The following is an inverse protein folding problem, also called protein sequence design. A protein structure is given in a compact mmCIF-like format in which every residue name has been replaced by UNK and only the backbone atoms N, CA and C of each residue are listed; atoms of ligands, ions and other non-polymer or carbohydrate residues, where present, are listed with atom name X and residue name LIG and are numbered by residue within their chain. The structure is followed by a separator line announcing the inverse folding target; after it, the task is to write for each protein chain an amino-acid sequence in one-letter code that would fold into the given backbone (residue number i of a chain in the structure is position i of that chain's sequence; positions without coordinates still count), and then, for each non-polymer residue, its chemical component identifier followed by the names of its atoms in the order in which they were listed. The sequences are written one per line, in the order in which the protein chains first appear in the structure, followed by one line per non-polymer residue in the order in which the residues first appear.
data_IF_271504899650
#
_entry.id   IF_271504899650
#
_cell.length_a   1.000
_cell.length_b   1.000
_cell.length_c   1.000
_cell.angle_alpha   90.00
_cell.angle_beta   90.00
_cell.angle_gamma   90.00
#
_symmetry.space_group_name_H-M   'P 1'
#
loop_
_entity.id
_entity.type
_entity.pdbx_description
1 polymer ?
#
# COMPACT_ATOMS: atom_id res chain seq x y z
N UNK A 1 16.08 -2.26 -2.02
CA UNK A 1 17.33 -2.13 -2.80
C UNK A 1 17.06 -1.81 -3.61
N UNK A 2 16.26 -2.45 -2.92
CA UNK A 2 16.54 -2.30 -3.39
C UNK A 2 17.07 -2.26 -3.74
N UNK A 3 15.80 -2.27 -3.02
CA UNK A 3 16.11 -1.70 -3.81
C UNK A 3 15.69 -1.91 -4.72
N UNK A 4 15.28 -2.18 -4.27
CA UNK A 4 15.32 -2.03 -4.71
C UNK A 4 15.04 -1.87 -5.01
N UNK A 5 14.91 -1.90 -4.85
CA UNK A 5 14.90 -1.51 -6.09
C UNK A 5 14.86 -1.44 -6.14
N UNK A 6 14.77 -1.53 -6.14
CA UNK A 6 14.72 -1.19 -7.05
C UNK A 6 14.80 -0.65 -6.93
N UNK A 7 13.92 -1.08 -7.42
CA UNK A 7 14.05 -1.10 -8.00
C UNK A 7 13.89 -0.13 -8.75
N UNK A 8 13.70 -0.63 -8.36
CA UNK A 8 14.42 0.09 -9.03
C UNK A 8 14.03 -0.10 -9.75
N UNK A 9 13.67 0.37 -9.24
CA UNK A 9 13.74 0.65 -10.30
C UNK A 9 13.69 0.46 -10.52
N UNK A 10 13.68 0.25 -11.03
CA UNK A 10 13.43 0.47 -12.16
C UNK A 10 13.35 0.71 -12.17
N UNK A 11 13.19 0.91 -12.50
CA UNK A 11 13.19 0.58 -13.45
C UNK A 11 12.66 1.09 -13.99
N UNK A 12 13.07 0.49 -14.41
CA UNK A 12 13.15 0.82 -15.09
C UNK A 12 12.73 1.04 -15.95
N UNK A 13 13.30 0.28 -16.23
CA UNK A 13 12.53 0.23 -17.30
C UNK A 13 12.31 0.13 -18.06
N UNK A 14 11.96 -0.67 -18.48
CA UNK A 14 12.30 -0.74 -19.08
C UNK A 14 11.83 -1.33 -20.10
N UNK A 15 11.65 -1.08 -20.22
CA UNK A 15 11.25 -1.78 -21.17
C UNK A 15 11.25 -1.62 -21.57
N UNK A 16 11.26 -1.36 -22.35
CA UNK A 16 10.58 -1.27 -22.73
C UNK A 16 10.73 -1.98 -23.67
N UNK A 17 10.63 -2.37 -23.93
CA UNK A 17 10.83 -2.95 -24.12
C UNK A 17 10.59 -3.75 -24.50
N UNK A 18 10.60 -4.88 -24.59
CA UNK A 18 9.52 -6.35 -24.92
C UNK A 18 8.38 -5.88 -25.00
N UNK A 19 7.68 -4.89 -25.99
CA UNK A 19 6.45 -4.94 -25.96
C UNK A 19 5.74 -5.05 -24.59
N UNK A 20 4.08 -5.49 -24.70
CA UNK A 20 3.23 -5.52 -24.11
C UNK A 20 3.62 -6.77 -23.16
N UNK A 21 4.09 -8.04 -23.69
CA UNK A 21 4.34 -8.71 -22.50
C UNK A 21 5.07 -7.94 -21.45
N UNK A 22 6.61 -7.76 -21.84
CA UNK A 22 7.32 -7.61 -20.99
C UNK A 22 6.52 -6.11 -20.05
N UNK A 23 6.02 -5.70 -20.23
CA UNK A 23 5.14 -4.46 -19.60
C UNK A 23 4.17 -4.94 -18.23
N UNK A 24 3.60 -6.18 -19.23
CA UNK A 24 2.69 -6.90 -18.11
C UNK A 24 3.91 -7.55 -17.42
N UNK A 25 4.76 -7.91 -17.48
CA UNK A 25 5.64 -8.42 -16.25
C UNK A 25 6.29 -7.81 -15.47
N UNK A 26 6.97 -6.79 -15.74
CA UNK A 26 7.82 -6.13 -15.27
C UNK A 26 6.77 -4.39 -14.90
N UNK A 27 6.03 -4.47 -15.15
CA UNK A 27 5.46 -3.51 -14.60
C UNK A 27 4.01 -3.70 -14.61
N UNK A 28 3.59 -3.63 -12.77
CA UNK A 28 2.07 -4.24 -12.98
C UNK A 28 1.01 -3.01 -12.71
N UNK A 29 1.46 -1.83 -13.04
CA UNK A 29 0.78 -1.00 -13.16
C UNK A 29 0.57 -0.05 -14.27
N UNK A 30 0.50 -1.28 -15.17
CA UNK A 30 0.53 -0.64 -16.75
C UNK A 30 -1.16 -0.33 -17.05
N UNK A 31 -1.98 -0.89 -16.52
CA UNK A 31 -3.06 -1.40 -16.67
C UNK A 31 -4.04 0.23 -15.95
N UNK A 32 -3.07 0.80 -15.37
CA UNK A 32 -3.62 2.20 -14.41
C UNK A 32 -3.36 3.10 -15.67
N UNK A 33 -2.83 3.19 -16.53
CA UNK A 33 -2.62 3.90 -17.82
C UNK A 33 -3.33 3.93 -18.99
N UNK A 34 -4.65 2.76 -18.88
CA UNK A 34 -5.42 2.75 -20.04
C UNK A 34 -6.82 2.86 -19.84
N UNK A 35 -7.13 2.61 -21.25
CA UNK A 35 -8.86 3.19 -20.91
C UNK A 35 -9.52 1.98 -20.28
N UNK A 36 -8.69 0.88 -20.02
CA UNK A 36 -9.47 -0.54 -19.32
C UNK A 36 -9.54 -0.26 -17.66
N UNK A 37 -8.39 0.39 -17.20
CA UNK A 37 -8.16 0.83 -16.13
C UNK A 37 -9.53 0.57 -14.63
N UNK A 38 -9.33 -0.33 -14.10
CA UNK A 38 -10.28 -0.07 -13.19
C UNK A 38 -10.53 0.66 -12.31
N UNK A 39 -11.00 1.58 -11.29
CA UNK A 39 -11.18 2.00 -10.08
C UNK A 39 -9.67 1.39 -9.54
N UNK A 40 -9.65 -0.03 -8.77
CA UNK A 40 -9.09 -0.85 -8.37
C UNK A 40 -7.51 -0.69 -9.33
N UNK A 41 -6.92 -0.97 -10.47
CA UNK A 41 -5.56 -0.38 -10.82
C UNK A 41 -5.40 0.40 -10.16
N UNK A 42 -5.85 1.65 -10.44
CA UNK A 42 -6.06 2.76 -10.28
C UNK A 42 -5.29 3.50 -8.91
N UNK A 43 -6.46 2.87 -7.82
CA UNK A 43 -5.77 2.90 -6.69
C UNK A 43 -4.75 2.31 -6.01
N UNK A 44 -4.52 1.02 -6.92
CA UNK A 44 -3.41 0.16 -6.72
C UNK A 44 -1.84 1.06 -7.19
N UNK A 45 -1.89 1.42 -8.08
CA UNK A 45 -1.20 2.62 -8.94
C UNK A 45 -0.53 3.88 -8.04
N UNK A 46 -1.44 4.06 -7.64
CA UNK A 46 -1.23 5.31 -6.51
C UNK A 46 -0.74 5.10 -5.19
N UNK A 47 -1.12 4.28 -4.93
CA UNK A 47 -0.71 3.95 -3.86
C UNK A 47 0.97 2.84 -4.07
N UNK A 48 1.54 2.55 -5.23
CA UNK A 48 2.81 1.85 -5.57
C UNK A 48 3.70 2.84 -5.58
N UNK A 49 3.48 4.15 -6.47
CA UNK A 49 3.48 5.16 -6.88
C UNK A 49 4.17 6.33 -5.70
N UNK A 50 3.31 6.01 -4.61
CA UNK A 50 3.52 7.08 -3.61
C UNK A 50 4.15 6.24 -2.02
N UNK A 51 4.16 5.26 -2.72
CA UNK A 51 4.93 4.15 -1.65
C UNK A 51 6.10 4.72 -0.56
N UNK A 52 6.95 5.28 -1.46
CA UNK A 52 8.17 5.94 -0.16
C UNK A 52 7.43 7.17 0.40
N UNK A 53 6.77 7.68 -0.01
CA UNK A 53 6.34 9.01 0.98
C UNK A 53 5.67 8.35 1.84
N UNK A 54 4.55 7.35 1.44
CA UNK A 54 3.68 6.61 2.81
C UNK A 54 4.85 6.22 3.75
N UNK A 55 5.64 5.32 3.01
CA UNK A 55 6.95 4.91 4.14
C UNK A 55 7.45 5.83 5.30
N UNK A 56 7.64 6.82 4.45
CA UNK A 56 8.30 7.95 5.24
C UNK A 56 7.19 8.75 6.43
N UNK A 57 5.71 8.54 6.14
CA UNK A 57 5.10 9.16 6.92
C UNK A 57 4.95 8.03 7.89
N UNK A 58 5.05 7.11 7.92
CA UNK A 58 5.19 5.89 8.91
C UNK A 58 6.43 5.94 9.78
N UNK A 59 7.66 6.18 8.88
CA UNK A 59 8.62 6.10 9.97
C UNK A 59 8.37 7.75 11.02
N UNK A 60 7.89 8.74 10.57
CA UNK A 60 7.39 10.21 11.30
C UNK A 60 7.01 9.82 12.28
N UNK A 61 6.01 8.74 12.63
CA UNK A 61 5.21 8.42 13.42
C UNK A 61 5.69 7.34 14.38
N UNK A 62 6.27 6.63 13.85
CA UNK A 62 7.16 5.12 14.52
C UNK A 62 8.76 4.92 14.15
N UNK A 63 9.38 6.01 14.80
CA UNK A 63 11.09 6.28 14.40
C UNK A 63 11.64 4.84 14.41
N UNK A 64 11.02 4.18 15.15
CA UNK A 64 12.11 2.42 15.32
C UNK A 64 11.41 1.49 13.82
N UNK A 65 10.75 1.86 12.97
CA UNK A 65 10.63 1.07 11.67
C UNK A 65 11.42 1.57 10.94
N UNK A 66 12.75 0.82 10.73
CA UNK A 66 13.51 1.12 9.63
C UNK A 66 13.60 0.66 8.09
N UNK A 67 12.16 -0.47 8.05
CA UNK A 67 12.34 -0.72 6.34
C UNK A 67 10.66 -1.30 6.34
N UNK A 68 9.69 -0.98 5.55
CA UNK A 68 8.44 -1.78 5.11
C UNK A 68 7.97 -2.13 4.01
N UNK A 69 7.39 -3.12 4.13
CA UNK A 69 7.29 -4.28 3.03
C UNK A 69 5.81 -4.37 2.89
N UNK A 70 4.95 -3.95 2.13
CA UNK A 70 3.90 -3.54 1.93
C UNK A 70 3.56 -5.25 0.48
N UNK A 71 2.68 -6.03 1.71
CA UNK A 71 1.94 -7.01 0.51
C UNK A 71 0.78 -6.04 0.30
N UNK A 72 0.84 -6.08 -1.56
CA UNK A 72 -0.56 -5.50 -2.15
C UNK A 72 -1.46 -6.19 -2.23
N UNK A 73 -1.49 -7.71 -2.18
CA UNK A 73 -2.23 -8.84 -2.38
C UNK A 73 -3.51 -8.53 -1.18
N UNK A 74 -3.11 -7.80 -0.05
CA UNK A 74 -3.71 -7.52 1.09
C UNK A 74 -4.69 -6.39 0.51
N UNK A 75 -4.66 -5.57 -0.08
CA UNK A 75 -5.88 -4.34 -0.58
C UNK A 75 -6.80 -4.52 -0.75
N UNK A 76 -7.45 -3.46 0.01
CA UNK A 76 -8.83 -4.04 -0.57
C UNK A 76 -9.62 -2.12 0.27
N UNK A 77 -10.76 -2.41 -0.11
CA UNK A 77 -11.75 -1.13 0.11
C UNK A 77 -13.31 -1.59 1.01
N UNK A 78 -13.15 -1.42 2.03
CA UNK A 78 -14.23 -1.63 2.45
C UNK A 78 -15.46 -0.68 3.08
N UNK A 79 -16.68 -0.40 3.49
CA UNK A 79 -17.61 0.57 3.81
C UNK A 79 -17.62 0.99 5.22
N UNK A 80 -17.82 2.03 5.45
CA UNK A 80 -17.48 2.25 7.03
C UNK A 80 -19.09 2.96 7.41
N UNK A 81 -19.99 2.34 8.33
CA UNK A 81 -21.19 2.53 9.08
C UNK A 81 -21.40 3.00 10.07
N UNK A 82 -22.11 4.03 10.28
CA UNK A 82 -22.08 4.38 11.98
C UNK A 82 -22.98 4.04 12.49
N UNK A 83 -23.93 2.70 11.90
CA UNK A 83 -24.95 1.90 12.35
C UNK A 83 -26.38 1.86 11.41
N UNK A 84 -26.47 3.38 10.78
CA UNK A 84 -27.81 3.99 10.33
C UNK A 84 -27.65 3.56 8.97
N UNK A 85 -26.34 4.33 8.45
CA UNK A 85 -25.89 4.38 6.67
C UNK A 85 -24.85 4.53 6.61
N UNK A 86 -24.70 4.42 5.50
CA UNK A 86 -22.60 4.06 5.23
C UNK A 86 -22.37 5.76 5.10
N UNK A 87 -21.33 5.73 5.90
CA UNK A 87 -20.70 7.29 5.95
C UNK A 87 -19.25 7.81 4.78
N UNK A 88 -18.58 6.42 4.44
CA UNK A 88 -17.29 6.76 3.96
C UNK A 88 -16.76 5.03 3.33
N UNK A 89 -15.72 5.28 3.08
CA UNK A 89 -15.02 4.07 3.00
C UNK A 89 -13.60 3.97 3.34
N UNK A 90 -12.99 3.13 3.43
CA UNK A 90 -11.59 2.56 4.19
C UNK A 90 -10.94 1.78 2.90
N UNK A 91 -9.66 2.18 2.78
CA UNK A 91 -8.96 2.06 1.97
C UNK A 91 -7.75 1.41 2.17
N UNK A 92 -7.29 0.13 2.77
CA UNK A 92 -6.73 -0.55 3.54
C UNK A 92 -4.98 -1.07 2.70
N UNK A 93 -3.94 -1.77 2.99
CA UNK A 93 -3.21 -2.43 2.92
C UNK A 93 -2.39 -3.11 3.81
N UNK A 94 -1.83 -4.06 4.05
CA UNK A 94 -0.79 -4.72 5.10
C UNK A 94 0.40 -4.95 4.63
N UNK A 95 1.30 -4.98 5.65
CA UNK A 95 2.52 -4.93 5.14
C UNK A 95 3.61 -5.86 6.69
N UNK A 96 4.83 -6.24 6.76
CA UNK A 96 5.40 -6.34 7.32
C UNK A 96 6.49 -5.09 7.44
N UNK A 97 7.34 -5.13 8.65
CA UNK A 97 8.56 -4.01 8.67
C UNK A 97 9.81 -4.89 9.23
N UNK A 98 10.87 -3.67 9.25
CA UNK A 98 12.09 -3.99 9.55
C UNK A 98 12.33 -6.00 9.41
N UNK A 99 11.58 -6.07 8.13
CA UNK A 99 12.14 -7.56 7.75
C UNK A 99 11.91 -8.24 9.04
N UNK A 100 10.97 -8.21 9.70
CA UNK A 100 10.69 -9.14 10.39
C UNK A 100 8.97 -9.94 9.88
N UNK A 101 8.97 -10.97 9.51
CA UNK A 101 8.00 -11.80 8.82
C UNK A 101 6.45 -11.89 10.34
N UNK A 102 7.09 -11.84 11.57
CA UNK A 102 5.77 -11.48 12.84
C UNK A 102 5.25 -10.49 13.18
N UNK A 103 5.76 -9.22 12.20
CA UNK A 103 4.90 -7.87 12.26
C UNK A 103 4.01 -7.84 11.77
N UNK A 104 2.98 -6.82 12.07
CA UNK A 104 1.83 -6.41 10.90
C UNK A 104 1.68 -5.09 11.96
N UNK A 105 1.26 -4.46 10.02
CA UNK A 105 1.35 -3.13 9.68
C UNK A 105 0.42 -3.07 8.94
N UNK A 106 -0.96 -2.40 9.23
CA UNK A 106 -1.68 -1.49 8.16
C UNK A 106 -1.86 -0.45 8.20
N UNK A 107 -1.54 0.32 6.59
CA UNK A 107 -1.69 1.27 6.93
C UNK A 107 -3.42 1.74 5.85
N UNK A 108 -4.01 2.77 6.42
CA UNK A 108 -5.29 3.29 5.81
C UNK A 108 -5.41 4.63 5.33
N UNK A 109 -6.83 4.73 4.50
CA UNK A 109 -6.73 5.84 3.74
C UNK A 109 -8.21 5.86 4.05
N UNK A 110 -8.77 7.45 4.22
CA UNK A 110 -9.80 7.32 4.67
C UNK A 110 -10.83 7.73 3.01
N UNK A 111 -11.89 7.56 2.44
CA UNK A 111 -12.29 7.92 1.32
C UNK A 111 -13.89 8.38 1.62
N UNK A 112 -14.08 9.01 0.69
CA UNK A 112 -15.80 9.37 0.75
C UNK A 112 -16.31 8.70 -0.55
N UNK A 113 -15.93 8.01 -1.70
CA UNK A 113 -16.48 6.99 -2.42
C UNK A 113 -15.12 6.09 -2.72
N UNK A 114 -15.72 4.53 -3.06
CA UNK A 114 -15.14 3.42 -2.92
C UNK A 114 -14.27 3.34 -4.09
N UNK A 115 -14.54 4.55 -4.58
CA UNK A 115 -13.90 4.21 -6.25
C UNK A 115 -12.43 5.62 -6.01
N UNK A 116 -12.49 6.32 -5.40
CA UNK A 116 -11.60 7.61 -5.22
C UNK A 116 -10.03 7.22 -4.88
N UNK A 117 -9.28 8.10 -5.25
CA UNK A 117 -7.99 7.98 -5.63
C UNK A 117 -7.44 8.88 -4.87
N UNK A 118 -6.96 7.97 -3.47
CA UNK A 118 -6.75 8.40 -1.89
C UNK A 118 -5.42 9.67 -2.64
N UNK A 119 -5.36 10.26 -0.86
CA UNK A 119 -3.95 11.46 -0.85
C UNK A 119 -3.36 11.27 0.43
N UNK A 120 -2.71 11.91 0.32
CA UNK A 120 -1.91 11.83 1.71
C UNK A 120 -2.45 12.41 2.70
N UNK A 121 -3.50 13.20 2.00
CA UNK A 121 -3.92 13.96 3.30
C UNK A 121 -5.08 13.07 3.77
N UNK A 122 -5.15 11.91 3.64
CA UNK A 122 -5.87 11.18 3.77
C UNK A 122 -5.82 9.78 5.07
N UNK A 123 -4.29 9.24 4.70
CA UNK A 123 -3.65 8.31 5.29
C UNK A 123 -3.53 8.43 6.91
N UNK A 124 -3.63 7.55 7.20
CA UNK A 124 -3.79 6.87 9.07
C UNK A 124 -3.60 5.77 9.13
N UNK A 125 -3.11 4.87 10.79
CA UNK A 125 -3.24 3.47 10.85
C UNK A 125 -4.21 3.31 12.21
N UNK A 126 -4.99 2.80 11.67
CA UNK A 126 -6.44 2.49 12.67
C UNK A 126 -5.96 1.83 13.52
N UNK A 127 -5.02 0.98 13.35
CA UNK A 127 -4.17 -0.22 14.42
C UNK A 127 -3.09 0.38 14.32
N UNK A 128 -1.99 0.02 15.88
CA UNK A 128 -0.65 0.33 15.62
C UNK A 128 -0.08 -0.35 15.10
N UNK A 129 1.44 -0.75 15.03
CA UNK A 129 2.09 -1.37 14.31
C UNK A 129 2.14 -2.45 15.54
N UNK A 130 2.23 -3.71 15.33
CA UNK A 130 2.29 -4.69 16.09
C UNK A 130 3.33 -5.54 15.76
N UNK A 131 3.74 -7.01 16.94
CA UNK A 131 4.50 -8.29 16.55
C UNK A 131 3.65 -9.08 16.98
N UNK A 132 3.74 -10.69 16.41
CA UNK A 132 3.06 -11.39 16.87
C UNK A 132 3.87 -12.32 17.66
N UNK A 133 3.78 -12.77 19.23
CA UNK A 133 4.56 -13.59 19.93
C UNK A 133 3.80 -14.38 20.43
N UNK A 134 3.92 -15.96 20.26
CA UNK A 134 3.15 -17.07 20.28
C UNK A 134 2.09 -16.46 20.08
N UNK A 135 0.80 -16.75 20.98
CA UNK A 135 -0.58 -16.46 20.48
C UNK A 135 -1.05 -14.64 20.69
N UNK A 136 0.06 -14.44 20.97
CA UNK A 136 -0.41 -13.14 21.58
C UNK A 136 0.21 -11.95 20.31
N UNK A 137 -1.06 -10.89 20.26
CA UNK A 137 -0.31 -9.80 19.32
C UNK A 137 0.14 -8.70 20.07
N UNK A 138 1.28 -8.00 20.13
CA UNK A 138 1.97 -7.17 20.89
C UNK A 138 2.27 -5.57 20.19
N UNK A 139 1.73 -4.57 20.66
CA UNK A 139 1.90 -3.06 20.18
C UNK A 139 3.74 -3.16 20.10
N UNK A 140 4.01 -2.56 18.85
CA UNK A 140 5.25 -2.05 18.40
C UNK A 140 5.94 -1.15 19.02
N UNK A 141 7.15 -1.30 20.14
CA UNK A 141 7.43 0.23 20.57
C UNK A 141 8.49 0.29 20.36
#
# INVERSE_FOLDING_TARGET
MKKKIVLIGSALLVLALGGVTALNVSNPDWKANTIFASARDKQLAWLKEHEKEIVEWIQSKHPKITTVNFDWNTYRVGAVSNGVQIVGYNLSVKGTFNDNPDTVLVIDFSLKNKDDIPTMNDIGMNNPPSIKKGKGLYIFE
#
